data_IF_616285312082
#
_entry.id   IF_616285312082
#
_cell.length_a   1.000
_cell.length_b   1.000
_cell.length_c   1.000
_cell.angle_alpha   90.00
_cell.angle_beta   90.00
_cell.angle_gamma   90.00
#
_symmetry.space_group_name_H-M   'P 1'
#
loop_
_entity.id
_entity.type
_entity.pdbx_description
1 polymer ?
#
# COMPACT_ATOMS: atom_id res chain seq x y z
N UNK A 1 0.90 10.90 -9.47
CA UNK A 1 0.66 10.04 -9.43
C UNK A 1 0.10 8.96 -10.03
N UNK A 2 0.70 7.54 -10.41
CA UNK A 2 0.28 6.85 -11.42
C UNK A 2 -0.55 5.14 -10.73
N UNK A 3 -1.55 5.22 -9.53
CA UNK A 3 -2.53 4.94 -8.71
C UNK A 3 -3.63 5.39 -9.13
N UNK A 4 -4.82 4.49 -9.41
CA UNK A 4 -6.25 5.11 -9.54
C UNK A 4 -6.60 5.24 -8.15
N UNK A 5 -7.88 5.99 -7.86
CA UNK A 5 -8.86 6.17 -7.26
C UNK A 5 -9.06 4.86 -6.12
N UNK A 6 -9.32 3.69 -7.02
CA UNK A 6 -9.50 2.65 -6.43
C UNK A 6 -8.72 1.79 -5.50
N UNK A 7 -7.52 2.31 -6.94
CA UNK A 7 -6.17 1.43 -6.05
C UNK A 7 -6.27 2.24 -4.51
N UNK A 8 -6.00 3.36 -4.49
CA UNK A 8 -5.73 4.24 -3.50
C UNK A 8 -6.75 4.03 -1.67
N UNK A 9 -7.58 3.31 -2.38
CA UNK A 9 -8.98 3.23 -0.96
C UNK A 9 -8.84 1.96 -0.38
N UNK A 10 -8.35 0.55 -1.54
CA UNK A 10 -7.99 -0.58 -1.26
C UNK A 10 -6.53 -0.44 -0.49
N UNK A 11 -5.51 -0.28 -0.65
CA UNK A 11 -4.22 0.18 -0.16
C UNK A 11 -4.68 1.00 1.07
N UNK A 12 -5.67 1.97 1.27
CA UNK A 12 -5.56 2.94 2.63
C UNK A 12 -6.57 2.00 3.20
N UNK A 13 -7.44 1.44 3.02
CA UNK A 13 -8.16 0.68 3.86
C UNK A 13 -7.75 -0.67 4.15
N UNK A 14 -7.09 -1.63 3.64
CA UNK A 14 -6.52 -2.27 3.96
C UNK A 14 -4.91 -2.04 5.06
N UNK A 15 -4.86 -1.20 4.83
CA UNK A 15 -3.94 -0.55 6.16
C UNK A 15 -4.27 -0.41 7.39
N UNK A 16 -5.72 0.50 7.56
CA UNK A 16 -6.29 1.21 8.46
C UNK A 16 -7.09 -0.01 9.18
N UNK A 17 -7.21 -1.12 8.35
CA UNK A 17 -7.82 -2.09 9.27
C UNK A 17 -6.74 -2.97 10.14
N UNK A 18 -5.83 -2.91 10.22
CA UNK A 18 -4.62 -3.43 10.74
C UNK A 18 -4.46 -2.64 12.15
N UNK A 19 -3.86 -1.27 11.44
CA UNK A 19 -4.55 0.26 12.60
C UNK A 19 -5.21 1.00 11.78
N UNK A 20 -6.05 1.29 12.54
CA UNK A 20 -6.52 2.68 12.20
C UNK A 20 -5.47 3.97 12.33
N UNK A 21 -5.03 3.93 13.13
CA UNK A 21 -3.99 5.62 13.36
C UNK A 21 -2.16 5.41 12.58
N UNK A 22 -2.33 4.24 11.48
CA UNK A 22 -1.44 4.01 10.49
C UNK A 22 -1.68 5.20 9.36
N UNK A 23 -0.38 5.79 9.41
CA UNK A 23 -0.33 6.67 8.11
C UNK A 23 0.21 5.64 6.94
N UNK A 24 -0.28 6.10 5.95
CA UNK A 24 0.63 5.72 4.49
C UNK A 24 0.86 6.56 3.41
N UNK A 25 1.97 6.40 2.86
CA UNK A 25 2.44 7.36 2.00
C UNK A 25 3.28 6.30 0.86
N UNK A 26 2.72 7.06 -0.33
CA UNK A 26 3.24 6.71 -1.65
C UNK A 26 4.45 7.08 -2.18
N UNK A 27 5.28 6.09 -2.05
CA UNK A 27 6.97 6.71 -2.69
C UNK A 27 6.97 5.89 -3.59
N UNK A 28 8.64 5.73 -4.64
CA UNK A 28 8.98 5.64 -5.34
C UNK A 28 8.50 5.80 -6.88
N UNK A 29 8.87 4.90 -7.79
CA UNK A 29 8.29 5.27 -8.91
C UNK A 29 6.68 5.43 -9.56
N UNK A 30 5.62 5.31 -8.67
CA UNK A 30 4.26 4.90 -8.90
C UNK A 30 3.91 6.76 -8.34
N UNK A 31 4.76 7.55 -7.65
CA UNK A 31 4.43 8.98 -7.32
C UNK A 31 4.06 9.93 -8.29
N UNK A 32 5.27 9.64 -8.79
CA UNK A 32 5.48 9.92 -10.40
C UNK A 32 4.83 10.14 -11.62
N UNK A 33 4.09 10.98 -12.35
CA UNK A 33 3.10 10.36 -13.40
C UNK A 33 4.38 10.29 -14.58
N UNK A 34 5.76 10.73 -14.54
CA UNK A 34 6.48 11.06 -15.86
C UNK A 34 7.12 9.58 -15.86
N UNK A 35 7.45 9.06 -14.09
CA UNK A 35 8.61 8.11 -13.61
C UNK A 35 8.31 6.99 -14.64
N UNK A 36 9.36 5.75 -14.76
CA UNK A 36 9.19 4.17 -15.93
C UNK A 36 8.89 3.40 -14.13
N UNK A 37 8.50 2.57 -14.26
CA UNK A 37 8.13 1.41 -13.27
C UNK A 37 7.11 0.93 -12.34
N UNK A 38 6.92 0.15 -12.47
CA UNK A 38 5.57 -0.71 -12.13
C UNK A 38 5.01 -1.57 -10.91
N UNK A 39 5.96 -1.11 -10.15
CA UNK A 39 5.63 -1.52 -8.16
C UNK A 39 5.21 -0.85 -7.56
N UNK A 40 4.61 -0.89 -6.07
CA UNK A 40 3.98 0.43 -5.58
C UNK A 40 4.55 -0.19 -4.36
N UNK A 41 5.28 0.86 -4.09
CA UNK A 41 6.34 1.31 -3.25
C UNK A 41 5.51 2.11 -1.35
N UNK A 42 5.19 1.35 -0.72
CA UNK A 42 4.69 1.90 0.20
C UNK A 42 4.97 2.34 1.62
N UNK A 43 5.05 3.53 2.26
CA UNK A 43 5.55 3.21 3.75
C UNK A 43 4.51 3.68 4.56
N UNK A 44 4.65 2.44 5.35
CA UNK A 44 3.39 2.65 6.32
C UNK A 44 3.84 2.79 7.91
N UNK A 45 3.78 4.30 8.38
CA UNK A 45 4.13 4.70 9.40
C UNK A 45 2.60 4.19 10.89
N UNK A 46 3.07 3.22 11.48
CA UNK A 46 2.05 2.93 12.85
C UNK A 46 2.93 2.39 14.18
N UNK A 47 2.52 2.37 14.87
CA UNK A 47 3.12 2.20 16.52
C UNK A 47 2.78 0.25 16.45
N UNK A 48 1.86 0.52 15.92
CA UNK A 48 1.23 -1.05 16.00
C UNK A 48 1.51 -2.40 15.15
N UNK A 49 2.54 -1.99 14.05
CA UNK A 49 2.56 -2.91 12.65
C UNK A 49 3.62 -3.61 13.00
N UNK A 50 3.24 -5.28 13.29
CA UNK A 50 3.89 -6.37 13.09
C UNK A 50 3.80 -7.01 11.62
N UNK A 51 4.81 -7.77 11.36
CA UNK A 51 5.28 -8.82 10.36
C UNK A 51 3.77 -9.72 10.07
N UNK A 52 2.92 -9.66 10.91
CA UNK A 52 1.94 -10.68 10.69
C UNK A 52 0.87 -9.87 10.33
N UNK A 53 0.49 -8.32 10.47
CA UNK A 53 -0.42 -7.32 10.34
C UNK A 53 -0.16 -7.08 8.48
N UNK A 54 1.03 -6.69 8.78
CA UNK A 54 2.16 -6.82 7.40
C UNK A 54 1.80 -7.80 6.21
N UNK A 55 1.37 -8.91 6.35
CA UNK A 55 0.87 -10.39 5.38
C UNK A 55 -0.32 -9.96 5.33
N UNK A 56 -1.35 -9.63 6.55
CA UNK A 56 -2.67 -9.87 6.23
C UNK A 56 -3.22 -8.09 5.69
N UNK A 57 -2.28 -7.00 5.50
CA UNK A 57 -2.45 -6.17 5.12
C UNK A 57 -2.29 -6.22 2.98
N UNK A 58 -0.76 -6.54 3.03
CA UNK A 58 -0.85 -7.16 1.71
C UNK A 58 -1.55 -7.85 1.18
N UNK A 59 -2.10 -9.35 1.68
CA UNK A 59 -3.03 -10.30 1.10
C UNK A 59 -4.10 -9.52 0.90
N UNK A 60 -4.88 -8.53 1.45
CA UNK A 60 -5.96 -7.80 1.53
C UNK A 60 -6.34 -6.89 0.19
N UNK A 61 -4.47 -6.34 0.17
CA UNK A 61 -4.32 -5.31 -1.25
C UNK A 61 -4.45 -6.23 -2.52
N UNK A 62 -3.95 -7.24 -2.63
CA UNK A 62 -4.16 -8.73 -3.43
C UNK A 62 -5.27 -8.93 -4.01
N UNK A 63 -5.73 -9.54 -2.81
CA UNK A 63 -7.37 -10.02 -2.92
C UNK A 63 -7.98 -9.17 -3.77
N UNK A 64 -7.98 -8.03 -4.03
CA UNK A 64 -9.14 -6.71 -4.80
C UNK A 64 -8.51 -5.99 -5.52
N UNK A 65 -7.29 -6.00 -5.54
CA UNK A 65 -6.28 -5.23 -6.97
C UNK A 65 -5.85 -6.51 -7.92
N UNK A 66 -5.94 -7.93 -7.42
CA UNK A 66 -5.23 -8.96 -8.20
C UNK A 66 -3.59 -8.81 -7.86
N UNK A 67 -2.92 -9.65 -8.58
CA UNK A 67 -1.55 -9.50 -8.32
C UNK A 67 -0.66 -8.53 -8.44
N UNK A 68 -0.29 -7.81 -7.67
CA UNK A 68 0.39 -6.19 -7.55
C UNK A 68 1.92 -6.85 -7.34
N UNK A 69 2.70 -6.32 -7.64
CA UNK A 69 4.14 -5.80 -7.17
C UNK A 69 4.30 -4.83 -6.48
N UNK A 70 3.84 -5.19 -4.64
CA UNK A 70 3.71 -3.83 -3.81
C UNK A 70 4.93 -4.16 -2.80
N UNK A 71 6.00 -3.43 -2.38
CA UNK A 71 6.75 -2.92 -1.51
C UNK A 71 5.73 -2.61 -0.28
N UNK A 72 5.93 -2.95 0.76
CA UNK A 72 5.84 -2.11 2.24
C UNK A 72 6.60 -2.74 3.22
N UNK A 73 7.50 -0.48 3.63
CA UNK A 73 8.38 -0.39 4.58
C UNK A 73 7.92 0.27 5.61
#
# INVERSE_FOLDING_TARGET
MRLSDYEKSVIFKAITAEDANAKVFLFGSRADNNARGGDIDLLVLSQHFDKQKLRAARWRILEQLGEQKIDII
#
